data_IF_334532733180
#
_entry.id   IF_334532733180
#
_cell.length_a   1.000
_cell.length_b   1.000
_cell.length_c   1.000
_cell.angle_alpha   90.00
_cell.angle_beta   90.00
_cell.angle_gamma   90.00
#
_symmetry.space_group_name_H-M   'P 1'
#
loop_
_entity.id
_entity.type
_entity.pdbx_description
1 polymer ?
#
# COMPACT_ATOMS: atom_id res chain seq x y z
N UNK A 1 3.10 66.06 -8.33
CA UNK A 1 2.02 66.62 -8.13
C UNK A 1 0.61 65.66 -8.34
N UNK A 2 0.11 64.89 -6.87
CA UNK A 2 0.22 65.86 -5.45
C UNK A 2 0.10 64.34 -4.95
N UNK A 3 0.85 64.65 -3.46
CA UNK A 3 0.43 65.14 -2.42
C UNK A 3 -0.74 64.87 -1.84
N UNK A 4 -1.45 64.72 -0.39
CA UNK A 4 -1.46 64.03 0.90
C UNK A 4 -2.40 63.33 0.91
N UNK A 5 -2.79 62.62 2.35
CA UNK A 5 -2.34 63.17 3.64
C UNK A 5 -2.50 61.83 4.57
N UNK A 6 -1.78 61.64 5.97
CA UNK A 6 -1.94 60.62 6.23
C UNK A 6 -2.50 61.14 8.09
N UNK A 7 -3.45 59.86 8.58
CA UNK A 7 -3.34 60.13 9.67
C UNK A 7 -4.54 59.04 9.94
N UNK A 8 -4.49 57.63 10.90
CA UNK A 8 -3.49 57.56 12.19
C UNK A 8 -5.44 56.91 12.99
N UNK A 9 -4.94 55.27 13.56
CA UNK A 9 -5.88 54.42 14.09
C UNK A 9 -6.00 55.35 15.61
N UNK A 10 -6.69 55.17 16.43
CA UNK A 10 -7.00 53.74 17.07
C UNK A 10 -8.19 53.58 17.40
N UNK A 11 -8.08 52.21 18.26
CA UNK A 11 -9.20 51.56 19.33
C UNK A 11 -10.49 51.24 18.98
N UNK A 12 -11.33 50.75 18.88
CA UNK A 12 -12.76 50.21 19.32
C UNK A 12 -12.61 48.37 19.03
N UNK A 13 -12.08 47.79 20.34
CA UNK A 13 -12.37 46.60 20.99
C UNK A 13 -13.49 45.99 20.12
N UNK A 14 -13.30 44.60 19.31
CA UNK A 14 -13.94 43.03 20.35
C UNK A 14 -14.99 42.64 20.22
N UNK A 15 -15.63 41.73 20.01
CA UNK A 15 -14.95 40.39 19.47
C UNK A 15 -15.12 40.29 18.02
N UNK A 16 -14.23 38.75 17.95
CA UNK A 16 -14.78 37.58 17.27
C UNK A 16 -15.89 36.84 17.90
N UNK A 17 -16.82 36.80 16.80
CA UNK A 17 -17.87 35.68 17.21
C UNK A 17 -16.82 34.43 16.86
N UNK A 18 -16.47 33.62 17.86
CA UNK A 18 -16.41 31.99 17.93
C UNK A 18 -17.32 31.71 17.91
N UNK A 19 -18.18 30.46 16.84
CA UNK A 19 -18.71 29.84 17.36
C UNK A 19 -18.03 28.36 17.56
N UNK A 20 -18.14 28.83 19.13
CA UNK A 20 -18.05 27.55 19.57
C UNK A 20 -19.23 26.63 19.98
N UNK A 21 -19.04 25.94 18.76
CA UNK A 21 -20.25 25.30 18.82
C UNK A 21 -20.00 23.77 20.11
N UNK A 22 -20.97 23.95 20.94
CA UNK A 22 -20.89 23.83 22.28
C UNK A 22 -21.56 22.43 21.57
N UNK A 23 -20.38 21.06 21.80
CA UNK A 23 -20.21 19.85 21.23
C UNK A 23 -21.15 19.14 22.15
N UNK A 24 -21.67 19.69 23.06
CA UNK A 24 -22.99 19.20 24.04
C UNK A 24 -24.33 19.58 23.55
N UNK A 25 -24.77 20.39 22.74
CA UNK A 25 -26.01 20.66 22.07
C UNK A 25 -26.30 19.85 20.64
N UNK A 26 -25.41 19.05 20.69
CA UNK A 26 -25.12 18.05 19.25
C UNK A 26 -25.86 16.50 19.61
N UNK A 27 -25.37 16.52 21.08
CA UNK A 27 -25.66 15.05 21.93
C UNK A 27 -27.35 14.90 22.45
N UNK A 28 -27.63 16.34 22.43
CA UNK A 28 -29.19 16.84 23.00
C UNK A 28 -30.16 15.99 21.89
N UNK A 29 -29.98 16.23 20.28
CA UNK A 29 -30.69 16.02 19.60
C UNK A 29 -30.40 14.52 18.89
N UNK A 30 -29.62 13.66 19.42
CA UNK A 30 -29.41 12.67 18.72
C UNK A 30 -29.52 10.91 20.31
N UNK A 31 -31.15 11.29 20.72
CA UNK A 31 -31.10 10.30 21.48
C UNK A 31 -32.97 10.21 21.44
N UNK A 32 -33.28 10.69 20.56
CA UNK A 32 -34.37 10.13 19.53
C UNK A 32 -34.55 9.23 18.22
N UNK A 33 -33.60 8.84 18.30
CA UNK A 33 -33.89 7.82 17.15
C UNK A 33 -34.62 6.23 17.74
N UNK A 34 -35.47 5.97 17.77
CA UNK A 34 -36.58 5.31 17.95
C UNK A 34 -35.24 3.36 18.33
N UNK A 35 -35.03 3.59 19.77
CA UNK A 35 -34.84 2.20 19.75
C UNK A 35 -36.44 0.78 19.35
N UNK A 36 -35.86 -0.17 18.41
CA UNK A 36 -36.65 -1.10 18.19
C UNK A 36 -37.51 -1.36 19.21
N UNK A 37 -38.99 -0.69 18.81
CA UNK A 37 -40.15 -0.92 19.67
C UNK A 37 -40.75 -2.31 19.82
N UNK A 38 -39.34 -3.12 20.60
CA UNK A 38 -40.46 -4.79 20.85
C UNK A 38 -41.88 -4.33 21.31
N UNK A 39 -42.43 -4.23 20.04
CA UNK A 39 -44.07 -4.43 20.52
C UNK A 39 -43.94 -5.96 20.84
N UNK A 40 -43.73 -6.49 22.27
CA UNK A 40 -44.13 -7.90 22.24
C UNK A 40 -45.82 -8.22 22.03
N UNK A 41 -45.48 -8.38 20.47
CA UNK A 41 -47.20 -8.96 19.80
C UNK A 41 -47.40 -10.54 20.67
N UNK A 42 -48.15 -9.91 21.67
CA UNK A 42 -48.74 -11.13 21.78
C UNK A 42 -49.27 -12.73 20.92
N UNK A 43 -49.23 -13.86 21.39
CA UNK A 43 -49.64 -15.09 20.71
C UNK A 43 -50.94 -14.75 19.70
N UNK A 44 -51.18 -14.58 18.70
CA UNK A 44 -52.31 -14.26 17.78
C UNK A 44 -53.57 -15.51 18.46
N UNK A 45 -54.60 -14.95 18.89
CA UNK A 45 -56.25 -15.99 18.87
C UNK A 45 -55.64 -17.11 18.49
N UNK A 46 -56.08 -17.57 16.61
CA UNK A 46 -56.05 -18.50 16.06
C UNK A 46 -55.02 -19.38 15.66
N UNK A 47 -53.82 -18.80 16.27
CA UNK A 47 -52.10 -19.92 16.12
C UNK A 47 -52.37 -21.01 17.33
N UNK A 48 -52.29 -22.08 16.85
CA UNK A 48 -51.79 -23.28 17.73
C UNK A 48 -50.49 -23.00 18.54
N UNK A 49 -49.83 -22.62 19.55
CA UNK A 49 -49.29 -22.84 20.51
C UNK A 49 -47.92 -23.20 19.78
N UNK A 50 -47.98 -24.90 19.62
CA UNK A 50 -46.60 -25.26 18.71
C UNK A 50 -46.21 -24.41 17.43
N UNK A 51 -46.78 -23.99 16.38
CA UNK A 51 -46.68 -23.13 15.63
C UNK A 51 -45.79 -21.71 16.36
N UNK A 52 -46.81 -20.87 16.90
CA UNK A 52 -46.26 -20.06 17.09
C UNK A 52 -45.04 -19.81 18.05
N UNK A 53 -44.67 -21.05 18.41
CA UNK A 53 -43.54 -21.51 18.98
C UNK A 53 -42.17 -21.43 18.12
N UNK A 54 -42.50 -22.08 17.24
CA UNK A 54 -41.66 -22.57 16.03
C UNK A 54 -41.80 -21.12 15.03
N UNK A 55 -42.32 -20.59 15.00
CA UNK A 55 -42.54 -19.01 14.15
C UNK A 55 -41.22 -18.03 14.87
N UNK A 56 -41.73 -18.20 16.45
CA UNK A 56 -40.83 -17.43 17.10
C UNK A 56 -39.00 -17.87 17.39
N UNK A 57 -38.89 -19.25 17.24
CA UNK A 57 -37.59 -19.97 17.04
C UNK A 57 -37.03 -19.51 15.59
N UNK A 58 -37.73 -19.70 14.14
CA UNK A 58 -36.83 -19.11 12.99
C UNK A 58 -36.89 -17.51 12.95
N UNK A 59 -37.98 -16.52 13.56
CA UNK A 59 -37.54 -15.03 13.68
C UNK A 59 -36.60 -15.10 14.46
N UNK A 60 -35.97 -15.38 15.77
CA UNK A 60 -34.90 -15.61 16.68
C UNK A 60 -33.81 -16.24 15.74
N UNK A 61 -33.79 -17.49 14.81
CA UNK A 61 -32.50 -17.75 14.28
C UNK A 61 -32.40 -16.53 12.94
N UNK A 62 -33.41 -16.09 12.13
CA UNK A 62 -33.39 -15.15 11.39
C UNK A 62 -32.60 -13.81 11.63
N UNK A 63 -33.10 -13.72 12.66
CA UNK A 63 -32.38 -12.37 13.31
C UNK A 63 -30.65 -12.22 13.77
N UNK A 64 -30.72 -13.58 13.98
CA UNK A 64 -29.23 -13.68 14.53
C UNK A 64 -28.22 -13.99 13.51
N UNK A 65 -28.78 -14.18 12.01
CA UNK A 65 -28.38 -14.90 10.92
C UNK A 65 -27.97 -13.34 10.62
N UNK A 66 -28.77 -12.47 10.57
CA UNK A 66 -28.59 -11.14 9.87
C UNK A 66 -27.85 -10.77 11.08
N UNK A 67 -27.56 -10.48 12.47
CA UNK A 67 -27.04 -9.94 13.47
C UNK A 67 -25.14 -10.67 13.22
N UNK A 68 -25.42 -12.01 12.63
CA UNK A 68 -23.97 -12.42 12.57
C UNK A 68 -23.30 -11.98 11.49
N UNK A 69 -24.37 -11.60 10.23
CA UNK A 69 -23.77 -10.81 9.07
C UNK A 69 -23.40 -9.69 9.21
N UNK A 70 -23.90 -8.66 9.92
CA UNK A 70 -23.77 -7.77 10.35
C UNK A 70 -22.07 -7.00 11.34
N UNK A 71 -22.10 -8.06 12.06
CA UNK A 71 -21.18 -8.09 12.95
C UNK A 71 -19.81 -8.05 12.16
N UNK A 72 -20.00 -9.21 11.04
CA UNK A 72 -18.49 -9.88 10.93
C UNK A 72 -18.41 -8.39 9.58
N UNK A 73 -19.20 -7.63 9.09
CA UNK A 73 -19.04 -6.59 7.87
C UNK A 73 -18.57 -5.24 9.32
N UNK A 74 -19.09 -5.09 10.41
CA UNK A 74 -18.68 -4.30 11.43
C UNK A 74 -16.80 -4.37 11.08
N UNK A 75 -17.04 -6.28 11.59
CA UNK A 75 -15.46 -5.72 12.25
C UNK A 75 -14.37 -6.14 11.15
N UNK A 76 -15.11 -6.14 9.77
CA UNK A 76 -14.49 -6.21 8.62
C UNK A 76 -14.32 -4.83 8.43
N UNK A 77 -14.91 -3.54 8.32
CA UNK A 77 -14.79 -2.29 8.42
C UNK A 77 -13.77 -1.40 9.37
N UNK A 78 -13.90 -1.73 10.41
CA UNK A 78 -12.57 -1.70 11.58
C UNK A 78 -11.94 -2.10 11.69
N UNK A 79 -11.67 -3.08 10.58
CA UNK A 79 -10.09 -4.10 10.60
C UNK A 79 -9.36 -2.93 9.14
N UNK A 80 -10.51 -2.47 8.57
CA UNK A 80 -10.34 -1.91 7.05
C UNK A 80 -9.52 -0.51 7.84
N UNK A 81 -10.09 -0.01 7.94
CA UNK A 81 -10.11 1.64 9.05
C UNK A 81 -8.76 1.57 9.80
N UNK A 82 -9.12 0.78 10.73
CA UNK A 82 -7.58 0.73 11.42
C UNK A 82 -6.08 0.37 10.11
N UNK A 83 -6.26 -0.32 9.30
CA UNK A 83 -5.57 -0.26 8.24
C UNK A 83 -4.67 0.57 7.87
N UNK A 84 -6.33 1.43 7.49
CA UNK A 84 -5.70 3.01 6.13
C UNK A 84 -4.94 3.69 7.72
N UNK A 85 -5.60 4.04 8.69
CA UNK A 85 -5.11 4.77 9.81
C UNK A 85 -3.40 4.32 10.23
N UNK A 86 -3.16 3.00 10.39
CA UNK A 86 -1.73 2.66 10.49
C UNK A 86 -0.95 2.88 9.40
N UNK A 87 -1.52 2.76 8.21
CA UNK A 87 -0.30 2.90 6.72
C UNK A 87 -0.46 4.62 6.90
N UNK A 88 -1.47 5.26 7.62
CA UNK A 88 -1.46 6.73 7.44
C UNK A 88 -0.21 7.14 7.84
N UNK A 89 -0.35 6.75 9.30
CA UNK A 89 1.04 7.34 10.39
C UNK A 89 1.91 6.89 10.18
N UNK A 90 2.21 5.57 9.62
CA UNK A 90 3.45 5.11 9.46
C UNK A 90 4.10 5.85 8.73
N UNK A 91 3.37 6.29 7.40
CA UNK A 91 3.71 7.12 6.17
C UNK A 91 3.71 8.80 6.85
N UNK A 92 2.98 9.59 7.52
CA UNK A 92 3.43 10.31 8.48
C UNK A 92 5.01 10.30 9.04
N UNK A 93 5.01 9.41 10.09
CA UNK A 93 5.83 9.09 10.98
C UNK A 93 7.19 9.04 9.75
N UNK A 94 7.41 8.39 8.89
CA UNK A 94 8.59 7.84 8.27
C UNK A 94 8.50 9.29 6.95
N UNK A 95 7.27 10.06 6.80
CA UNK A 95 7.56 11.39 6.27
C UNK A 95 8.50 11.92 7.25
N UNK A 96 8.30 12.18 8.18
CA UNK A 96 8.74 13.27 9.09
C UNK A 96 10.03 12.77 9.76
N UNK A 97 10.59 11.81 9.78
CA UNK A 97 11.98 11.52 10.39
C UNK A 97 12.72 11.53 9.20
N UNK A 98 12.35 11.73 7.96
CA UNK A 98 13.00 11.96 6.83
C UNK A 98 12.83 13.19 6.87
N UNK A 99 12.28 14.20 7.89
CA UNK A 99 12.47 15.89 7.39
C UNK A 99 12.96 16.61 8.53
N UNK A 100 13.45 15.55 9.77
CA UNK A 100 14.74 15.99 11.06
C UNK A 100 15.65 15.74 10.26
N UNK A 101 16.38 17.36 10.04
CA UNK A 101 17.70 17.59 9.67
C UNK A 101 18.37 17.90 11.31
N UNK A 102 17.42 18.06 12.37
CA UNK A 102 18.14 17.94 13.76
C UNK A 102 18.65 16.75 14.04
N UNK A 103 18.42 15.47 13.41
CA UNK A 103 19.05 14.19 14.42
C UNK A 103 20.15 14.16 14.06
N UNK A 104 20.56 14.68 12.58
CA UNK A 104 22.33 14.09 12.53
C UNK A 104 23.34 15.10 12.56
N UNK A 105 22.28 16.46 13.17
CA UNK A 105 23.22 17.30 13.87
C UNK A 105 23.12 17.29 15.24
N UNK A 106 22.21 16.35 16.16
CA UNK A 106 22.97 16.01 17.44
C UNK A 106 23.71 14.39 16.93
N UNK A 107 23.74 13.75 16.71
CA UNK A 107 24.11 12.46 16.48
C UNK A 107 26.02 12.97 15.93
N UNK A 108 26.51 13.82 15.24
CA UNK A 108 27.79 14.56 15.19
C UNK A 108 28.27 15.60 16.39
N UNK A 109 27.36 16.32 17.03
CA UNK A 109 27.62 16.71 18.67
C UNK A 109 28.57 15.54 19.50
N UNK A 110 28.33 14.42 19.29
CA UNK A 110 28.73 13.79 20.71
C UNK A 110 29.51 12.24 19.95
N UNK A 111 30.19 12.04 19.02
CA UNK A 111 31.45 11.89 18.05
C UNK A 111 30.97 10.45 18.28
N UNK A 112 30.22 9.96 17.93
CA UNK A 112 29.73 8.52 17.95
C UNK A 112 30.40 7.80 16.20
N UNK A 113 31.52 7.68 16.43
CA UNK A 113 31.84 7.06 15.26
C UNK A 113 31.30 5.67 14.87
N UNK A 114 30.66 5.07 13.97
CA UNK A 114 30.63 3.88 13.54
C UNK A 114 31.50 2.99 12.91
N UNK A 115 32.09 2.23 13.76
CA UNK A 115 33.21 1.59 13.54
C UNK A 115 33.04 0.17 14.54
N UNK A 116 33.29 -0.85 14.05
CA UNK A 116 33.09 -2.31 14.13
C UNK A 116 33.71 -3.03 15.42
N UNK A 117 33.32 -3.56 15.70
CA UNK A 117 33.58 -4.54 17.32
C UNK A 117 33.54 -6.11 16.99
N UNK A 118 34.80 -7.15 17.88
CA UNK A 118 36.12 -6.99 18.16
C UNK A 118 36.27 -8.44 17.77
N UNK A 119 37.59 -8.14 17.59
CA UNK A 119 38.97 -9.34 17.90
C UNK A 119 38.95 -10.89 17.70
N UNK A 120 39.67 -11.57 16.95
CA UNK A 120 41.11 -11.51 17.53
C UNK A 120 42.42 -12.09 16.82
N UNK A 121 43.60 -11.86 16.87
CA UNK A 121 45.10 -11.79 16.25
C UNK A 121 45.66 -13.11 15.96
N UNK A 122 46.13 -13.31 14.93
CA UNK A 122 47.08 -14.16 14.94
C UNK A 122 48.26 -13.75 13.37
N UNK A 123 49.32 -13.38 13.97
CA UNK A 123 50.11 -12.61 12.57
C UNK A 123 50.97 -13.89 11.86
N UNK A 124 50.41 -13.64 10.43
CA UNK A 124 51.52 -14.39 9.34
C UNK A 124 51.44 -13.10 8.17
N UNK A 125 52.24 -13.24 7.42
CA UNK A 125 52.91 -11.98 6.48
C UNK A 125 51.87 -12.06 5.02
N UNK A 126 51.81 -10.92 4.82
CA UNK A 126 51.72 -10.03 3.48
C UNK A 126 50.95 -10.90 2.50
N UNK A 127 50.28 -10.09 2.06
CA UNK A 127 49.54 -9.40 0.34
C UNK A 127 48.52 -9.58 -0.29
N UNK A 128 48.58 -8.31 -0.66
CA UNK A 128 46.93 -7.72 -1.91
C UNK A 128 45.89 -8.22 -1.73
N UNK A 129 45.19 -6.36 -1.17
CA UNK A 129 43.84 -5.96 -1.97
C UNK A 129 42.51 -6.75 -1.92
N UNK A 130 41.53 -6.21 -1.49
CA UNK A 130 40.25 -6.33 -2.18
C UNK A 130 39.62 -5.69 -1.57
N UNK A 131 37.83 -5.37 -2.18
CA UNK A 131 37.18 -4.47 -2.17
C UNK A 131 36.10 -4.80 -1.00
N UNK A 132 35.44 -4.18 -0.01
CA UNK A 132 34.56 -4.74 0.60
C UNK A 132 33.14 -4.32 1.00
N UNK A 133 32.40 -5.14 0.29
CA UNK A 133 30.82 -4.95 0.26
C UNK A 133 30.49 -5.59 1.42
N UNK A 134 29.56 -4.90 2.35
CA UNK A 134 29.12 -5.34 3.44
C UNK A 134 27.45 -5.81 3.28
N UNK A 135 26.72 -6.89 3.17
CA UNK A 135 25.07 -6.73 3.11
C UNK A 135 25.08 -8.29 4.68
N UNK A 136 24.72 -7.71 5.34
CA UNK A 136 24.15 -8.67 6.25
C UNK A 136 22.56 -8.60 6.55
N UNK A 137 21.64 -9.61 5.32
CA UNK A 137 20.62 -9.74 5.58
C UNK A 137 20.38 -11.00 4.64
N UNK A 138 19.87 -11.83 5.66
CA UNK A 138 19.30 -12.90 5.56
C UNK A 138 17.78 -13.84 4.68
N UNK A 139 18.20 -13.35 3.72
CA UNK A 139 16.73 -13.99 2.96
C UNK A 139 17.42 -14.52 1.84
N UNK A 140 16.49 -15.42 0.98
CA UNK A 140 17.05 -16.99 0.37
C UNK A 140 17.63 -16.55 -0.37
N UNK A 141 18.82 -17.56 -1.41
CA UNK A 141 19.19 -17.15 -2.42
C UNK A 141 18.64 -17.55 -3.83
N UNK A 142 17.30 -18.05 -3.78
CA UNK A 142 16.28 -18.15 -4.90
C UNK A 142 15.70 -16.97 -5.04
N UNK A 143 15.02 -16.36 -4.19
CA UNK A 143 14.48 -14.98 -4.31
C UNK A 143 15.61 -13.93 -5.67
N UNK A 144 16.38 -13.93 -4.90
CA UNK A 144 16.88 -12.98 -5.99
C UNK A 144 17.72 -13.29 -6.96
N UNK A 145 17.75 -14.61 -7.55
CA UNK A 145 18.26 -15.45 -8.23
C UNK A 145 17.24 -15.21 -9.51
N UNK A 146 15.52 -15.65 -8.99
CA UNK A 146 14.22 -15.15 -9.69
C UNK A 146 14.42 -13.98 -10.15
N UNK A 147 14.89 -12.54 -9.69
CA UNK A 147 14.99 -11.60 -9.84
C UNK A 147 15.97 -11.20 -11.06
N UNK A 148 16.87 -11.56 -11.01
CA UNK A 148 18.27 -11.18 -11.79
C UNK A 148 17.87 -11.93 -13.03
N UNK A 149 17.35 -13.25 -12.66
CA UNK A 149 16.88 -13.76 -14.41
C UNK A 149 15.85 -12.71 -14.89
N UNK A 150 14.94 -11.98 -14.62
CA UNK A 150 13.86 -11.32 -15.05
C UNK A 150 14.81 -9.96 -15.55
N UNK A 151 15.89 -9.41 -15.17
CA UNK A 151 16.67 -8.45 -14.89
C UNK A 151 17.16 -7.86 -17.00
N UNK A 152 17.18 -9.22 -17.77
CA UNK A 152 18.00 -9.18 -18.44
C UNK A 152 17.09 -9.93 -20.10
N UNK A 153 16.04 -10.24 -19.64
CA UNK A 153 15.17 -11.33 -20.81
C UNK A 153 14.68 -10.16 -21.59
N UNK A 154 14.10 -8.99 -21.67
CA UNK A 154 13.68 -8.02 -22.70
C UNK A 154 14.54 -6.83 -22.97
N UNK A 155 15.71 -7.01 -22.23
CA UNK A 155 16.68 -6.43 -23.05
C UNK A 155 17.08 -6.24 -24.94
N UNK A 156 16.39 -7.41 -25.21
CA UNK A 156 15.94 -7.21 -26.89
C UNK A 156 14.98 -6.87 -27.62
N UNK A 157 14.02 -6.59 -26.85
CA UNK A 157 12.59 -5.54 -26.80
C UNK A 157 12.73 -4.13 -26.98
N UNK A 158 14.07 -3.42 -26.45
CA UNK A 158 13.94 -2.29 -26.40
C UNK A 158 14.24 -1.52 -27.46
N UNK A 159 13.81 -1.46 -28.41
CA UNK A 159 13.99 -0.42 -30.10
C UNK A 159 13.99 0.56 -29.81
N UNK A 160 14.86 0.68 -29.44
CA UNK A 160 15.93 2.24 -29.48
C UNK A 160 15.87 2.31 -31.25
N UNK A 161 15.45 3.69 -31.63
CA UNK A 161 15.25 3.81 -32.70
C UNK A 161 16.92 4.74 -32.76
N UNK A 162 17.59 3.74 -33.57
CA UNK A 162 19.14 4.14 -34.00
C UNK A 162 19.14 5.29 -34.74
N UNK A 163 18.08 6.13 -35.53
CA UNK A 163 18.39 6.90 -37.15
C UNK A 163 18.05 7.44 -36.43
N UNK A 164 18.07 8.48 -34.78
CA UNK A 164 18.37 9.48 -34.04
C UNK A 164 18.59 9.67 -32.91
N UNK A 165 19.65 9.88 -32.34
CA UNK A 165 19.97 9.68 -30.75
C UNK A 165 19.00 10.52 -29.72
N UNK A 166 18.92 9.46 -28.06
CA UNK A 166 17.97 10.34 -27.88
C UNK A 166 18.28 11.72 -27.28
N UNK A 167 17.36 12.54 -26.79
CA UNK A 167 17.97 13.57 -26.27
C UNK A 167 18.53 13.55 -25.21
N UNK A 168 20.10 14.37 -25.37
CA UNK A 168 20.42 13.77 -23.68
C UNK A 168 19.93 14.32 -22.55
N UNK A 169 20.06 13.48 -21.63
CA UNK A 169 19.56 13.95 -20.08
C UNK A 169 20.46 15.00 -19.08
N UNK A 170 19.57 15.55 -18.38
CA UNK A 170 20.25 16.45 -17.62
C UNK A 170 21.22 16.05 -16.74
N UNK A 171 21.69 14.73 -16.42
CA UNK A 171 22.91 14.71 -16.00
C UNK A 171 23.81 14.68 -16.95
N UNK A 172 23.78 13.93 -17.98
CA UNK A 172 25.06 13.78 -19.28
C UNK A 172 25.34 14.81 -19.56
N UNK A 173 24.03 16.15 -19.73
CA UNK A 173 24.74 17.65 -19.88
C UNK A 173 25.71 17.74 -18.94
N UNK A 174 25.49 17.80 -17.33
CA UNK A 174 26.42 17.97 -16.53
C UNK A 174 27.84 17.68 -16.75
N UNK A 175 27.63 16.22 -17.23
CA UNK A 175 28.93 15.54 -17.11
C UNK A 175 29.49 16.17 -18.77
N UNK A 176 29.06 16.21 -19.55
CA UNK A 176 29.61 17.13 -20.67
C UNK A 176 30.06 18.24 -20.11
N UNK A 177 29.78 19.27 -19.34
CA UNK A 177 30.02 20.74 -18.44
C UNK A 177 30.91 20.03 -18.16
N UNK A 178 31.16 19.34 -17.03
CA UNK A 178 32.11 19.16 -16.20
C UNK A 178 33.52 19.18 -16.87
N UNK A 179 33.49 18.01 -17.76
CA UNK A 179 34.49 17.77 -19.09
C UNK A 179 34.84 18.78 -19.71
N UNK A 180 34.05 19.71 -20.42
CA UNK A 180 34.51 21.26 -20.43
C UNK A 180 35.23 21.95 -20.15
N UNK A 181 35.02 22.16 -18.91
CA UNK A 181 35.64 22.67 -17.65
C UNK A 181 36.75 22.52 -17.23
N UNK A 182 37.09 20.73 -17.51
CA UNK A 182 38.48 20.67 -16.99
C UNK A 182 38.48 19.52 -15.82
N UNK A 183 36.93 19.07 -15.19
CA UNK A 183 37.38 18.62 -13.96
C UNK A 183 36.65 16.98 -14.04
N UNK A 184 37.36 16.47 -14.32
CA UNK A 184 37.44 15.04 -14.60
C UNK A 184 36.83 14.05 -12.97
N UNK A 185 37.24 14.68 -12.00
CA UNK A 185 36.65 14.06 -10.93
C UNK A 185 35.27 14.10 -10.72
N UNK A 186 34.58 15.22 -10.55
CA UNK A 186 33.31 15.31 -10.93
C UNK A 186 32.45 15.00 -11.72
N UNK A 187 33.09 14.60 -13.20
CA UNK A 187 32.35 14.18 -14.26
C UNK A 187 32.37 12.64 -14.13
N UNK A 188 33.41 11.79 -13.38
CA UNK A 188 33.59 10.57 -12.94
C UNK A 188 32.48 10.23 -11.79
N UNK A 189 32.45 11.02 -10.82
CA UNK A 189 31.42 10.51 -9.62
C UNK A 189 29.83 10.61 -10.50
N UNK A 190 30.04 11.80 -11.71
CA UNK A 190 28.37 11.80 -11.62
C UNK A 190 27.66 10.69 -12.48
N UNK A 191 29.35 10.10 -13.90
CA UNK A 191 28.54 9.07 -14.16
C UNK A 191 28.58 7.51 -13.56
N UNK A 192 29.37 7.41 -12.90
CA UNK A 192 29.35 6.40 -11.57
C UNK A 192 27.67 6.64 -10.59
N UNK A 193 27.58 7.45 -10.41
CA UNK A 193 26.04 7.64 -9.48
C UNK A 193 25.13 7.17 -11.02
N UNK A 194 25.42 7.80 -12.40
CA UNK A 194 24.42 7.56 -13.44
C UNK A 194 24.25 6.55 -13.80
N UNK A 195 25.32 5.31 -13.27
CA UNK A 195 25.40 3.97 -13.57
C UNK A 195 24.61 3.26 -12.59
N UNK A 196 24.40 3.79 -11.23
CA UNK A 196 24.05 2.96 -10.24
C UNK A 196 22.36 3.50 -9.98
N UNK A 197 21.74 4.33 -10.62
CA UNK A 197 20.89 4.64 -11.30
C UNK A 197 19.65 3.84 -12.31
N UNK A 198 20.84 4.07 -13.19
CA UNK A 198 19.93 2.86 -14.48
C UNK A 198 20.14 1.30 -13.79
N UNK A 199 21.32 1.16 -13.07
CA UNK A 199 21.15 -0.58 -12.29
C UNK A 199 19.85 -0.75 -11.56
N UNK A 200 19.46 0.15 -10.48
CA UNK A 200 18.44 0.23 -9.68
C UNK A 200 16.96 0.26 -10.85
N UNK A 201 17.26 1.19 -11.78
CA UNK A 201 15.95 1.18 -12.62
C UNK A 201 15.66 -0.29 -12.94
N UNK A 202 16.88 -0.93 -13.19
CA UNK A 202 16.54 -2.47 -13.69
C UNK A 202 16.08 -3.51 -13.10
N UNK A 203 16.80 -3.34 -11.50
CA UNK A 203 16.14 -4.03 -10.77
C UNK A 203 14.43 -3.59 -10.29
N UNK A 204 14.22 -2.18 -10.20
CA UNK A 204 12.89 -1.88 -9.94
C UNK A 204 12.02 -2.50 -11.11
N UNK A 205 12.03 -2.53 -12.12
CA UNK A 205 11.53 -3.34 -13.47
C UNK A 205 11.50 -4.29 -13.29
N UNK A 206 12.45 -4.90 -12.48
CA UNK A 206 12.27 -7.06 -12.35
C UNK A 206 11.53 -7.14 -11.70
N UNK A 207 11.31 -6.16 -10.35
CA UNK A 207 10.38 -6.82 -9.58
C UNK A 207 8.66 -6.66 -9.80
N UNK A 208 8.63 -5.45 -10.76
CA UNK A 208 7.41 -5.50 -11.12
C UNK A 208 6.75 -6.40 -12.23
N UNK A 209 7.94 -6.76 -12.86
CA UNK A 209 7.86 -7.48 -14.05
C UNK A 209 7.60 -9.15 -12.96
N UNK A 210 8.34 -9.51 -11.78
CA UNK A 210 8.02 -10.53 -11.05
C UNK A 210 6.34 -10.19 -10.01
N UNK A 211 5.87 -8.90 -9.75
CA UNK A 211 4.69 -8.68 -9.23
C UNK A 211 3.68 -9.00 -10.20
N UNK A 212 3.76 -8.98 -11.90
CA UNK A 212 2.80 -8.90 -12.92
C UNK A 212 2.78 -10.55 -12.93
N UNK A 213 3.91 -11.33 -12.86
CA UNK A 213 3.54 -12.60 -13.06
C UNK A 213 2.84 -13.64 -12.33
N UNK A 214 3.36 -13.19 -10.78
CA UNK A 214 2.45 -13.76 -10.12
C UNK A 214 1.10 -13.42 -10.27
N UNK A 215 0.83 -12.29 -10.42
CA UNK A 215 -0.69 -11.70 -10.70
C UNK A 215 -1.55 -12.30 -11.61
N UNK A 216 -0.68 -12.62 -13.34
CA UNK A 216 -1.02 -13.49 -13.67
C UNK A 216 -1.58 -15.01 -13.65
N UNK A 217 -0.42 -15.41 -12.98
CA UNK A 217 -0.53 -16.70 -12.13
C UNK A 217 -2.28 -17.20 -11.65
N UNK A 218 -2.44 -16.11 -10.70
CA UNK A 218 -3.28 -15.76 -9.84
C UNK A 218 -4.75 -15.66 -10.69
N UNK A 219 -4.72 -14.47 -11.72
CA UNK A 219 -6.21 -14.69 -12.66
C UNK A 219 -6.33 -15.42 -13.36
N UNK A 220 -5.21 -16.53 -14.01
CA UNK A 220 -5.31 -17.93 -14.78
C UNK A 220 -6.30 -18.98 -13.31
N UNK A 221 -5.64 -19.02 -12.38
CA UNK A 221 -6.33 -19.58 -11.51
C UNK A 221 -7.35 -19.32 -11.23
N UNK A 222 -7.84 -18.15 -10.83
CA UNK A 222 -9.49 -18.21 -10.71
C UNK A 222 -10.37 -18.46 -11.95
N UNK A 223 -9.61 -18.03 -13.17
CA UNK A 223 -10.66 -18.04 -14.45
C UNK A 223 -10.74 -19.86 -14.61
N UNK A 224 -9.44 -20.37 -14.54
CA UNK A 224 -9.85 -22.07 -14.15
C UNK A 224 -10.52 -22.51 -13.49
N UNK A 225 -11.01 -21.75 -11.88
CA UNK A 225 -12.07 -22.47 -11.01
C UNK A 225 -12.82 -21.50 -11.31
N UNK A 226 -13.20 -20.52 -12.06
CA UNK A 226 -14.85 -20.13 -12.29
C UNK A 226 -15.32 -21.19 -13.63
N UNK A 227 -14.28 -21.40 -14.92
CA UNK A 227 -14.62 -22.41 -15.89
C UNK A 227 -15.00 -24.09 -14.79
N UNK A 228 -14.47 -24.52 -14.05
CA UNK A 228 -14.87 -25.33 -13.23
C UNK A 228 -15.91 -25.85 -12.39
N UNK A 229 -16.60 -24.42 -12.70
CA UNK A 229 -17.55 -24.56 -11.63
C UNK A 229 -19.13 -24.33 -12.21
N UNK A 230 -18.99 -24.05 -14.12
CA UNK A 230 -20.25 -24.58 -14.89
C UNK A 230 -20.78 -25.70 -14.52
N UNK A 231 -21.58 -26.00 -14.42
CA UNK A 231 -22.75 -26.55 -13.96
C UNK A 231 -23.40 -26.75 -14.77
N UNK A 232 -23.37 -28.30 -15.21
CA UNK A 232 -23.74 -29.45 -16.54
C UNK A 232 -25.19 -29.08 -16.97
N UNK A 233 -25.80 -27.85 -16.61
CA UNK A 233 -27.21 -28.11 -17.10
C UNK A 233 -27.73 -28.38 -18.50
N UNK A 234 -27.06 -28.91 -19.45
CA UNK A 234 -26.83 -29.49 -20.40
C UNK A 234 -27.64 -30.04 -20.50
N UNK A 235 -28.56 -30.07 -21.73
CA UNK A 235 -29.44 -31.36 -22.00
C UNK A 235 -28.47 -32.41 -22.28
N UNK A 236 -28.78 -33.42 -21.55
CA UNK A 236 -28.54 -34.95 -21.45
C UNK A 236 -29.60 -35.55 -22.31
N UNK A 237 -28.79 -35.53 -23.42
CA UNK A 237 -29.10 -36.44 -24.68
C UNK A 237 -30.14 -38.03 -24.18
N UNK A 238 -30.85 -38.30 -23.68
CA UNK A 238 -31.57 -39.14 -23.50
C UNK A 238 -31.63 -39.81 -24.43
N UNK A 239 -30.74 -41.36 -23.81
CA UNK A 239 -31.52 -42.16 -25.26
C UNK A 239 -32.89 -42.50 -25.57
N UNK A 240 -33.20 -42.98 -26.57
CA UNK A 240 -34.39 -43.11 -27.50
C UNK A 240 -35.12 -43.94 -26.57
N UNK A 241 -34.93 -45.14 -25.64
CA UNK A 241 -35.70 -45.90 -25.03
C UNK A 241 -35.90 -45.40 -23.76
N UNK A 242 -35.33 -44.40 -23.54
CA UNK A 242 -35.49 -43.69 -21.95
C UNK A 242 -36.35 -42.33 -22.15
N UNK A 243 -36.78 -42.33 -23.12
CA UNK A 243 -37.51 -41.03 -23.78
C UNK A 243 -39.43 -42.01 -24.14
N UNK A 244 -39.10 -43.33 -24.35
CA UNK A 244 -40.37 -44.02 -24.53
C UNK A 244 -40.98 -44.46 -23.37
N UNK A 245 -40.85 -43.93 -22.18
CA UNK A 245 -41.71 -44.62 -20.96
C UNK A 245 -43.24 -43.97 -21.04
N UNK A 246 -44.28 -45.09 -21.08
CA UNK A 246 -45.83 -45.01 -20.15
C UNK A 246 -46.36 -44.20 -21.15
N UNK A 247 -47.39 -45.27 -22.16
CA UNK A 247 -48.60 -45.05 -22.51
C UNK A 247 -49.09 -46.39 -22.46
#
# INVERSE_FOLDING_TARGET
MNSADASNDPLNKTPLNTLVVDKDAIESRRSKEEAPVDVKIGRPRNVPIHLWEKFKALEKRTNETTQRSTEKRIKHLQKKVLETVNFRVIKVSFAKECSSTEEREILKKHDIQFESSPETGRKRKLSQSERSTCTSTSVMPTETAEIISLISVNNHLQTTDHSRPPPETSTEKCITQAIKEGDFSTAEAMSDRLASLEAGEKVAAAFDAKRFLHQKEREKETDSAKKKKKLKWGFEAKQRWETKGNM
#
